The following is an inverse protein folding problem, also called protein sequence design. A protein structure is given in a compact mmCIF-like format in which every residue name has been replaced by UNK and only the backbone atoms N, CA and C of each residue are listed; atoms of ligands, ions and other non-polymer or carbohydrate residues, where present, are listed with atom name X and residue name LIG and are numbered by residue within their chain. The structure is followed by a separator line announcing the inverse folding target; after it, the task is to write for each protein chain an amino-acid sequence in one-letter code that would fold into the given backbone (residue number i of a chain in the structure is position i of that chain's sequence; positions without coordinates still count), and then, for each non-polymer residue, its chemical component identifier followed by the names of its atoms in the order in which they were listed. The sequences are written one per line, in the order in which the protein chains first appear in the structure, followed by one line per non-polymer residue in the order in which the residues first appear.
data_IF_828847053779
#
_entry.id   IF_828847053779
#
_cell.length_a   1.000
_cell.length_b   1.000
_cell.length_c   1.000
_cell.angle_alpha   90.00
_cell.angle_beta   90.00
_cell.angle_gamma   90.00
#
_symmetry.space_group_name_H-M   'P 1'
#
loop_
_entity.id
_entity.type
_entity.pdbx_description
1 polymer ?
#
# COMPACT_ATOMS: atom_id res chain seq x y z
N UNK A 1 14.54 11.63 1.06
CA UNK A 1 13.87 10.88 -0.11
C UNK A 1 12.56 9.75 0.58
N UNK A 2 11.68 10.54 0.46
CA UNK A 2 10.48 9.96 1.41
C UNK A 2 9.78 8.58 0.19
N UNK A 3 9.52 7.83 1.10
CA UNK A 3 9.03 6.16 1.14
C UNK A 3 7.80 6.89 -0.13
N UNK A 4 6.82 8.20 0.32
CA UNK A 4 5.99 8.32 -0.99
C UNK A 4 6.33 8.59 -2.22
N UNK A 5 8.14 9.13 -2.48
CA UNK A 5 8.36 9.38 -3.57
C UNK A 5 9.22 7.98 -4.25
N UNK A 6 9.46 7.15 -3.51
CA UNK A 6 9.90 6.24 -4.22
C UNK A 6 8.70 5.03 -4.92
N UNK A 7 7.51 5.36 -4.26
CA UNK A 7 6.25 4.41 -4.64
C UNK A 7 5.54 5.01 -5.65
N UNK A 8 5.64 6.45 -5.66
CA UNK A 8 5.44 6.88 -7.31
C UNK A 8 6.09 6.66 -8.34
N UNK A 9 7.55 6.63 -8.09
CA UNK A 9 8.26 5.98 -9.34
C UNK A 9 8.05 4.97 -9.48
N UNK A 10 7.76 3.73 -9.28
CA UNK A 10 7.49 2.67 -8.96
C UNK A 10 6.31 2.23 -9.55
N UNK A 11 5.11 3.65 -9.52
CA UNK A 11 3.60 3.11 -9.87
C UNK A 11 3.61 4.04 -11.28
N UNK A 12 4.38 4.56 -11.44
CA UNK A 12 5.16 5.55 -12.82
C UNK A 12 5.74 4.02 -13.77
N UNK A 13 6.80 4.01 -13.26
CA UNK A 13 7.16 2.54 -14.15
C UNK A 13 6.45 1.39 -14.68
N UNK A 14 5.24 0.94 -13.70
CA UNK A 14 4.11 -0.09 -14.05
C UNK A 14 3.29 0.87 -14.78
N UNK A 15 3.17 1.46 -15.36
CA UNK A 15 1.77 2.63 -16.52
C UNK A 15 1.16 2.81 -15.40
N UNK A 16 0.91 2.91 -14.11
CA UNK A 16 -0.54 3.10 -13.20
C UNK A 16 -1.38 4.36 -13.65
N UNK A 17 -2.40 4.45 -13.78
CA UNK A 17 -3.63 5.31 -14.26
C UNK A 17 -2.98 6.76 -13.25
N UNK A 18 -3.08 6.77 -12.22
CA UNK A 18 -2.43 7.64 -11.12
C UNK A 18 -1.62 7.37 -10.11
N UNK A 19 -0.30 7.49 -10.74
CA UNK A 19 0.56 6.93 -9.89
C UNK A 19 1.13 7.96 -8.28
N UNK A 20 0.55 9.22 -8.15
CA UNK A 20 0.60 9.89 -6.70
C UNK A 20 -0.52 9.37 -5.93
N UNK A 21 -2.02 9.14 -6.16
CA UNK A 21 -2.90 8.67 -5.47
C UNK A 21 -2.62 7.29 -4.88
N UNK A 22 -2.10 6.29 -5.95
CA UNK A 22 -1.59 5.30 -5.97
C UNK A 22 -0.90 4.59 -5.06
N UNK A 23 0.11 5.60 -4.51
CA UNK A 23 1.10 5.71 -4.02
C UNK A 23 0.81 5.82 -2.50
N UNK A 24 0.01 6.76 -2.20
CA UNK A 24 -1.04 7.42 -1.22
C UNK A 24 -1.73 6.26 -0.59
N UNK A 25 -2.74 5.74 -1.31
CA UNK A 25 -3.14 4.68 -0.93
C UNK A 25 -2.29 3.20 -0.18
N UNK A 26 -1.34 3.06 -0.97
CA UNK A 26 -0.27 1.66 -0.72
C UNK A 26 0.37 2.18 0.33
N UNK A 27 0.75 3.74 0.82
CA UNK A 27 1.50 4.15 2.09
C UNK A 27 0.35 4.15 3.41
N UNK A 28 -0.94 4.26 3.07
CA UNK A 28 -1.91 4.25 4.18
C UNK A 28 -2.18 2.60 4.52
N UNK A 29 -2.40 1.85 3.58
CA UNK A 29 -2.57 0.09 3.53
C UNK A 29 -1.17 -0.49 4.55
N UNK A 30 -0.12 -0.39 3.69
CA UNK A 30 1.36 -0.58 4.54
C UNK A 30 1.03 0.16 6.34
N UNK A 31 0.52 0.76 6.50
CA UNK A 31 0.90 1.48 8.04
C UNK A 31 0.34 1.05 8.55
N UNK A 32 -1.73 0.43 7.96
CA UNK A 32 -2.31 -0.09 8.80
C UNK A 32 -2.58 -1.16 8.85
N UNK A 33 -1.77 -1.86 8.11
CA UNK A 33 -1.37 -3.20 8.06
C UNK A 33 -0.34 -3.45 9.61
N UNK A 34 0.76 -2.99 9.41
CA UNK A 34 1.37 -2.50 10.61
C UNK A 34 0.88 -2.59 12.14
N UNK A 35 0.32 -1.25 12.04
CA UNK A 35 -0.55 -1.70 13.06
C UNK A 35 -1.15 -2.37 13.73
N UNK A 36 -2.06 -2.76 13.11
CA UNK A 36 -2.92 -3.93 12.95
C UNK A 36 -2.11 -5.28 13.56
N UNK A 37 -1.12 -5.69 12.81
CA UNK A 37 -0.40 -6.41 12.88
C UNK A 37 0.51 -6.79 14.28
N UNK A 38 0.43 -5.32 15.08
CA UNK A 38 1.37 -5.24 15.91
C UNK A 38 0.36 -4.88 17.35
N UNK A 39 -1.03 -4.99 17.23
CA UNK A 39 -1.95 -5.06 17.90
C UNK A 39 -2.99 -5.67 17.80
N UNK A 40 -3.45 -6.50 16.98
CA UNK A 40 -3.95 -7.54 16.93
C UNK A 40 -3.87 -9.26 16.76
N UNK A 41 -3.97 -9.84 17.95
CA UNK A 41 -3.64 -11.09 17.52
C UNK A 41 -5.02 -11.94 16.97
N UNK A 42 -4.56 -12.66 16.89
CA UNK A 42 -5.44 -14.29 15.37
C UNK A 42 -6.05 -13.70 14.25
N UNK A 43 -5.70 -12.20 14.19
CA UNK A 43 -5.95 -11.17 12.78
C UNK A 43 -4.74 -11.38 11.80
N UNK A 44 -5.15 -11.81 10.27
CA UNK A 44 -4.07 -11.54 9.09
C UNK A 44 -4.28 -10.15 7.99
N UNK A 45 -4.04 -9.32 8.72
CA UNK A 45 -3.81 -7.90 8.44
C UNK A 45 -2.80 -7.96 7.19
N UNK A 46 -2.29 -8.60 6.57
CA UNK A 46 -1.20 -8.72 5.20
C UNK A 46 -1.63 -8.80 4.21
N UNK A 47 -2.59 -10.16 4.29
CA UNK A 47 -3.42 -10.86 3.81
C UNK A 47 -4.16 -9.99 2.76
N UNK A 48 -5.38 -9.73 4.04
CA UNK A 48 -6.36 -8.31 3.70
C UNK A 48 -5.72 -7.05 2.92
N UNK A 49 -4.84 -6.91 3.43
CA UNK A 49 -3.78 -5.44 2.52
C UNK A 49 -3.38 -5.89 1.45
N UNK A 50 -3.03 -7.24 1.21
CA UNK A 50 -2.64 -7.95 -0.53
C UNK A 50 -3.35 -7.76 -1.23
N UNK A 51 -4.79 -7.92 -0.77
CA UNK A 51 -6.65 -7.77 -1.58
C UNK A 51 -6.18 -6.66 -1.76
N UNK A 52 -6.66 -5.95 -0.70
CA UNK A 52 -6.79 -4.62 -1.31
C UNK A 52 -5.33 -3.33 -1.70
N UNK A 53 -4.53 -3.95 -1.75
CA UNK A 53 -3.07 -3.35 -2.80
C UNK A 53 -3.61 -4.02 -4.28
N UNK A 54 -3.94 -4.88 -4.54
CA UNK A 54 -4.25 -5.41 -6.17
C UNK A 54 -5.49 -4.50 -6.47
N UNK A 55 -5.97 -3.93 -5.74
CA UNK A 55 -7.48 -3.39 -5.88
C UNK A 55 -6.52 -1.50 -6.51
N UNK A 56 -5.58 -1.51 -5.43
CA UNK A 56 -5.02 0.28 -5.60
C UNK A 56 -4.26 -0.07 -7.17
N UNK A 57 -3.41 -1.09 -7.60
CA UNK A 57 -2.50 -1.24 -8.17
C UNK A 57 -3.32 -1.70 -9.68
N UNK A 58 -4.83 -1.88 -9.67
CA UNK A 58 -5.40 -1.72 -11.12
C UNK A 58 -5.07 -3.14 -11.71
#
# INVERSE_FOLDING_TARGET
MDAPDRLVRQLVALGHATPERGAEQLHLLIEGTLVMGATQDGSHPARAARELAAVVLG
#
